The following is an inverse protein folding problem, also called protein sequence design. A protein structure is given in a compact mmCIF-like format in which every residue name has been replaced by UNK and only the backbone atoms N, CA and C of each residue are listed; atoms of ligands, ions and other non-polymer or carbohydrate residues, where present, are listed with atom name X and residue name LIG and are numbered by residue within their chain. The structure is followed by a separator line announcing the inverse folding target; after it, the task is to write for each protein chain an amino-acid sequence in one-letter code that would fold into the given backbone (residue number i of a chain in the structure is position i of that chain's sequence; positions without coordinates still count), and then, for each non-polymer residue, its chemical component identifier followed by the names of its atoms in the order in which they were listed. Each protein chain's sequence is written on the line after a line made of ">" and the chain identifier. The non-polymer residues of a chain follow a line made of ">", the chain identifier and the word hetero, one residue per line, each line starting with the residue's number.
data_IF_452500127830
#
_entry.id   IF_452500127830
#
_cell.length_a   1.000
_cell.length_b   1.000
_cell.length_c   1.000
_cell.angle_alpha   90.00
_cell.angle_beta   90.00
_cell.angle_gamma   90.00
#
_symmetry.space_group_name_H-M   'P 1'
#
loop_
_entity.id
_entity.type
_entity.pdbx_description
1 polymer ?
#
# COMPACT_ATOMS: atom_id res chain seq x y z
N UNK A 1 2.78 -13.29 -15.08
CA UNK A 1 3.26 -14.68 -14.83
C UNK A 1 4.05 -14.91 -13.95
N UNK A 2 4.65 -14.23 -13.44
CA UNK A 2 5.46 -14.71 -11.73
C UNK A 2 4.97 -15.69 -11.26
N UNK A 3 3.61 -14.91 -10.17
CA UNK A 3 2.87 -15.38 -9.43
C UNK A 3 2.80 -17.18 -9.71
N UNK A 4 1.82 -17.07 -11.13
CA UNK A 4 1.72 -18.85 -11.13
C UNK A 4 3.31 -19.67 -11.37
N UNK A 5 4.27 -19.40 -11.84
CA UNK A 5 5.58 -19.91 -11.12
C UNK A 5 5.70 -19.79 -9.92
N UNK A 6 5.36 -19.07 -8.84
CA UNK A 6 5.65 -19.25 -7.36
C UNK A 6 4.56 -19.92 -6.59
N UNK A 7 3.51 -19.96 -7.61
CA UNK A 7 2.44 -20.98 -7.12
C UNK A 7 2.87 -22.65 -6.51
N UNK A 8 3.70 -23.32 -7.15
CA UNK A 8 4.02 -24.37 -6.55
C UNK A 8 4.92 -24.38 -5.45
N UNK A 9 5.70 -23.59 -5.26
CA UNK A 9 6.69 -22.99 -4.12
C UNK A 9 5.88 -22.68 -3.17
N UNK A 10 4.90 -22.00 -3.12
CA UNK A 10 3.81 -21.53 -2.10
C UNK A 10 3.37 -22.95 -1.48
N UNK A 11 2.97 -23.76 -1.97
CA UNK A 11 2.01 -24.82 -1.99
C UNK A 11 3.01 -25.62 -1.05
N UNK A 12 4.19 -25.87 -1.66
CA UNK A 12 5.30 -26.68 -1.00
C UNK A 12 6.21 -26.04 0.31
N UNK A 13 5.96 -24.67 0.77
CA UNK A 13 6.08 -23.94 1.90
C UNK A 13 5.38 -24.21 2.81
N UNK A 14 3.32 -24.46 2.22
CA UNK A 14 2.61 -24.01 2.90
C UNK A 14 2.52 -25.69 3.58
N UNK A 15 2.96 -26.54 2.70
CA UNK A 15 3.31 -28.25 3.40
C UNK A 15 4.26 -28.34 3.94
N UNK A 16 5.00 -27.69 4.14
CA UNK A 16 6.19 -27.95 5.77
C UNK A 16 5.66 -26.82 6.87
N UNK A 17 5.05 -25.97 6.94
CA UNK A 17 4.31 -25.54 8.02
C UNK A 17 3.05 -26.38 8.18
N UNK A 18 2.27 -27.00 7.49
CA UNK A 18 1.56 -27.77 8.04
C UNK A 18 2.28 -28.87 8.56
N UNK A 19 3.24 -29.60 7.99
CA UNK A 19 4.22 -30.76 8.87
C UNK A 19 4.84 -30.37 10.07
N UNK A 20 5.57 -29.06 9.95
CA UNK A 20 5.67 -28.41 11.31
C UNK A 20 4.76 -28.33 12.47
N UNK A 21 3.50 -28.23 12.09
CA UNK A 21 2.55 -27.66 12.86
C UNK A 21 1.75 -28.89 13.70
N UNK A 22 2.18 -30.23 12.68
CA UNK A 22 1.32 -31.52 13.41
C UNK A 22 2.38 -32.39 14.11
N UNK A 23 4.44 -31.69 13.63
CA UNK A 23 5.05 -32.20 14.79
C UNK A 23 5.00 -31.78 16.28
N UNK A 24 4.79 -30.43 16.60
CA UNK A 24 4.92 -29.60 17.39
C UNK A 24 3.36 -29.95 18.30
N UNK A 25 2.00 -29.82 17.51
CA UNK A 25 1.06 -30.43 17.89
C UNK A 25 1.26 -31.79 18.90
N UNK A 26 1.64 -32.69 17.84
CA UNK A 26 2.09 -34.17 18.60
C UNK A 26 2.74 -33.87 19.68
N UNK A 27 3.41 -33.05 20.15
CA UNK A 27 3.98 -32.79 21.55
C UNK A 27 3.34 -32.23 22.64
N UNK A 28 2.74 -31.35 22.14
CA UNK A 28 1.61 -31.00 23.34
C UNK A 28 0.20 -31.72 24.30
N UNK A 29 -0.36 -32.49 23.01
CA UNK A 29 -1.48 -33.13 24.20
C UNK A 29 -1.57 -34.59 22.98
N UNK A 30 -2.12 -35.89 23.15
CA UNK A 30 -2.02 -36.92 22.77
C UNK A 30 -3.39 -37.03 21.73
N UNK A 31 -4.77 -36.09 21.33
CA UNK A 31 -5.69 -35.89 20.94
C UNK A 31 -5.12 -35.12 20.26
N UNK A 32 -4.29 -34.25 19.82
CA UNK A 32 -3.54 -33.56 18.92
C UNK A 32 -3.12 -34.59 18.08
N UNK A 33 -2.35 -35.71 18.02
CA UNK A 33 -1.90 -36.94 17.36
C UNK A 33 -3.15 -38.00 16.77
N UNK A 34 -4.56 -37.64 17.02
CA UNK A 34 -5.43 -38.52 16.43
C UNK A 34 -5.59 -38.51 14.89
N UNK A 35 -5.94 -39.24 13.96
CA UNK A 35 -6.48 -39.02 12.34
C UNK A 35 -7.58 -37.91 12.42
N UNK A 36 -8.29 -38.08 13.33
CA UNK A 36 -9.63 -37.50 13.06
C UNK A 36 -9.18 -35.88 13.63
N UNK A 37 -8.88 -35.68 14.17
CA UNK A 37 -7.60 -34.07 14.93
C UNK A 37 -7.03 -33.94 13.40
N UNK A 38 -5.72 -34.22 13.10
CA UNK A 38 -5.17 -33.91 11.70
C UNK A 38 -5.83 -33.92 10.62
N UNK A 39 -6.55 -34.56 10.34
CA UNK A 39 -7.60 -34.37 9.19
C UNK A 39 -8.65 -33.21 9.31
N UNK A 40 -9.14 -32.69 10.06
CA UNK A 40 -10.15 -31.53 10.57
C UNK A 40 -9.15 -30.35 10.29
N UNK A 41 -7.78 -30.63 10.70
CA UNK A 41 -6.97 -29.48 11.12
C UNK A 41 -6.48 -29.44 9.61
N UNK A 42 -5.95 -30.21 8.73
CA UNK A 42 -5.46 -30.12 7.81
C UNK A 42 -6.55 -29.81 6.53
N UNK A 43 -7.88 -29.90 6.87
CA UNK A 43 -8.76 -29.02 5.98
C UNK A 43 -8.93 -27.62 6.05
N UNK A 44 -9.11 -27.31 7.56
CA UNK A 44 -9.14 -26.10 7.76
C UNK A 44 -8.01 -25.01 7.21
N UNK A 45 -6.86 -25.48 7.71
CA UNK A 45 -5.49 -25.36 7.14
C UNK A 45 -5.38 -24.93 5.35
N UNK A 46 -6.30 -26.09 4.65
CA UNK A 46 -5.94 -25.93 3.37
C UNK A 46 -7.17 -24.88 2.79
N UNK A 47 -8.11 -24.46 3.45
CA UNK A 47 -8.72 -23.95 3.11
C UNK A 47 -8.22 -22.55 2.94
N UNK A 48 -7.52 -22.24 4.19
CA UNK A 48 -7.37 -20.53 4.70
C UNK A 48 -6.30 -20.55 3.57
N UNK A 49 -5.29 -21.57 3.44
CA UNK A 49 -3.90 -21.30 2.73
C UNK A 49 -4.00 -21.63 0.96
N UNK A 50 -4.99 -22.25 0.87
CA UNK A 50 -5.38 -22.13 -1.07
C UNK A 50 -6.50 -21.33 -1.39
N UNK A 51 -6.66 -20.21 -0.19
CA UNK A 51 -7.79 -19.33 -0.26
C UNK A 51 -7.25 -18.21 -1.81
N UNK A 52 -5.60 -17.96 -1.22
CA UNK A 52 -5.40 -17.01 -2.08
C UNK A 52 -5.45 -17.19 -3.51
N UNK A 53 -5.06 -18.72 -4.31
CA UNK A 53 -5.43 -19.06 -5.01
C UNK A 53 -6.91 -19.40 -6.24
N UNK A 54 -7.16 -19.78 -5.31
CA UNK A 54 -8.71 -20.33 -5.70
C UNK A 54 -9.82 -18.74 -5.59
N UNK A 55 -9.47 -17.57 -4.74
CA UNK A 55 -9.75 -16.44 -4.49
C UNK A 55 -9.62 -15.87 -6.59
N UNK A 56 -8.64 -16.36 -6.71
CA UNK A 56 -7.86 -15.73 -8.22
C UNK A 56 -8.86 -16.43 -9.17
N UNK A 57 -9.03 -17.73 -9.08
CA UNK A 57 -9.66 -18.51 -10.55
C UNK A 57 -11.09 -18.43 -10.26
N UNK A 58 -11.61 -18.49 -8.66
CA UNK A 58 -13.28 -18.38 -8.56
C UNK A 58 -13.82 -17.09 -8.34
N UNK A 59 -14.68 -16.60 -9.67
CA UNK A 59 -14.99 -15.35 -10.08
C UNK A 59 -16.41 -15.08 -9.19
N UNK A 60 -16.75 -16.53 -9.09
CA UNK A 60 -18.38 -16.76 -9.20
C UNK A 60 -19.25 -17.80 -8.09
N UNK A 61 -19.60 -17.66 -7.14
CA UNK A 61 -20.17 -16.49 -7.26
C UNK A 61 -19.77 -15.27 -6.41
N UNK A 62 -19.96 -13.69 -6.59
CA UNK A 62 -19.41 -12.99 -6.67
C UNK A 62 -19.12 -12.74 -5.02
N UNK A 63 -19.97 -13.31 -3.81
CA UNK A 63 -19.86 -13.22 -2.25
C UNK A 63 -18.48 -13.95 -2.21
N UNK A 64 -18.72 -15.08 -2.56
CA UNK A 64 -17.77 -16.66 -2.35
C UNK A 64 -16.36 -15.75 -3.34
N UNK A 65 -16.23 -15.64 -4.24
CA UNK A 65 -14.78 -14.74 -4.88
C UNK A 65 -14.34 -13.52 -3.58
N UNK A 66 -15.17 -12.67 -3.26
CA UNK A 66 -14.88 -11.67 -2.38
C UNK A 66 -14.42 -11.60 -0.83
N UNK A 67 -14.80 -12.76 -0.64
CA UNK A 67 -14.67 -13.84 0.84
C UNK A 67 -13.37 -14.73 0.52
N UNK A 68 -12.59 -15.56 -0.67
CA UNK A 68 -11.67 -16.09 -0.73
C UNK A 68 -10.73 -14.77 -1.11
N UNK A 69 -10.55 -13.85 -1.94
CA UNK A 69 -9.95 -12.39 -1.60
C UNK A 69 -9.69 -11.88 -0.60
N UNK A 70 -10.27 -11.47 -0.04
CA UNK A 70 -10.43 -11.19 1.73
C UNK A 70 -9.46 -12.21 2.84
N UNK A 71 -9.58 -13.02 2.70
CA UNK A 71 -9.30 -14.49 3.33
C UNK A 71 -7.61 -14.60 2.64
N UNK A 72 -7.55 -14.50 1.49
CA UNK A 72 -6.56 -14.83 0.36
C UNK A 72 -5.36 -13.46 1.33
N UNK A 73 -5.63 -12.27 1.20
CA UNK A 73 -5.20 -11.21 1.61
C UNK A 73 -4.36 -10.92 2.81
N UNK A 74 -5.63 -12.00 3.69
CA UNK A 74 -5.00 -11.75 5.35
C UNK A 74 -4.14 -13.32 5.80
N UNK A 75 -4.47 -13.79 5.14
CA UNK A 75 -3.26 -15.08 5.27
C UNK A 75 -2.12 -14.82 4.52
N UNK A 76 -2.11 -14.12 3.38
CA UNK A 76 -1.00 -14.13 3.18
C UNK A 76 0.45 -13.38 3.86
N UNK A 77 -0.23 -12.04 4.82
CA UNK A 77 0.68 -11.87 5.43
C UNK A 77 1.19 -12.48 6.72
N UNK A 78 -0.29 -13.52 7.12
CA UNK A 78 0.18 -14.56 8.20
C UNK A 78 0.98 -15.84 7.68
N UNK A 79 1.28 -16.03 6.47
CA UNK A 79 2.24 -17.06 6.06
C UNK A 79 3.55 -16.47 6.36
N UNK A 80 3.43 -15.77 5.45
CA UNK A 80 4.96 -14.78 5.60
C UNK A 80 5.60 -14.82 6.93
N UNK A 81 5.27 -14.22 7.82
CA UNK A 81 5.74 -14.38 9.28
C UNK A 81 5.70 -15.84 9.79
N UNK A 82 4.87 -16.47 9.63
CA UNK A 82 4.67 -17.90 10.01
C UNK A 82 5.70 -18.76 9.72
N UNK A 83 6.03 -18.49 8.08
CA UNK A 83 7.45 -18.92 7.60
C UNK A 83 8.38 -18.32 8.26
N UNK A 84 8.40 -17.06 7.82
CA UNK A 84 10.25 -16.78 8.90
C UNK A 84 10.13 -17.77 9.69
N UNK A 85 8.84 -17.09 11.11
CA UNK A 85 9.65 -18.05 12.49
C UNK A 85 9.67 -18.92 12.54
N UNK A 86 9.58 -19.96 11.60
CA UNK A 86 9.20 -21.24 11.81
C UNK A 86 11.01 -21.77 11.08
N UNK A 87 11.04 -20.39 10.29
CA UNK A 87 12.48 -21.15 9.24
C UNK A 87 13.71 -20.72 10.28
N UNK A 88 13.69 -19.23 11.22
CA UNK A 88 14.26 -18.67 12.13
C UNK A 88 14.71 -19.62 13.71
N UNK A 89 13.59 -20.67 14.22
CA UNK A 89 13.50 -21.45 14.96
C UNK A 89 14.21 -22.77 14.85
N UNK A 90 14.14 -23.13 13.15
CA UNK A 90 14.39 -24.57 13.02
C UNK A 90 15.77 -24.38 12.80
N UNK A 91 16.50 -23.20 12.00
CA UNK A 91 17.99 -22.19 12.15
C UNK A 91 18.79 -22.61 13.30
N UNK A 92 17.91 -21.62 14.66
CA UNK A 92 18.00 -21.72 15.99
C UNK A 92 18.50 -23.52 16.24
N UNK A 93 17.28 -24.02 16.07
CA UNK A 93 17.43 -25.10 16.49
C UNK A 93 19.03 -26.25 15.89
N UNK A 94 19.15 -25.87 14.29
CA UNK A 94 20.04 -26.80 13.92
C UNK A 94 21.67 -26.21 14.67
N UNK A 95 21.96 -24.59 14.95
CA UNK A 95 22.41 -24.03 15.59
C UNK A 95 22.95 -24.46 16.85
N UNK A 96 22.30 -24.72 17.32
CA UNK A 96 22.08 -25.39 18.98
C UNK A 96 22.49 -26.51 19.02
N UNK A 97 21.70 -27.67 18.14
CA UNK A 97 22.63 -29.03 18.07
C UNK A 97 23.73 -29.27 17.75
N UNK A 98 24.00 -28.40 16.39
CA UNK A 98 25.46 -28.56 15.75
C UNK A 98 26.95 -27.79 15.96
N UNK A 99 26.20 -26.47 16.31
CA UNK A 99 27.43 -26.09 16.99
C UNK A 99 27.32 -25.58 18.02
N UNK A 100 26.62 -25.65 19.32
CA UNK A 100 26.60 -25.30 20.69
C UNK A 100 27.03 -26.51 21.21
N UNK A 101 26.24 -27.65 20.71
CA UNK A 101 26.28 -28.98 21.18
C UNK A 101 25.44 -29.15 22.67
N UNK A 102 24.07 -28.59 22.34
CA UNK A 102 23.03 -28.15 23.26
C UNK A 102 22.51 -29.83 23.29
N UNK A 103 22.46 -30.48 24.47
CA UNK A 103 21.84 -31.67 24.98
C UNK A 103 20.69 -31.71 25.35
N UNK A 104 20.34 -30.70 25.57
CA UNK A 104 18.56 -30.90 25.82
C UNK A 104 17.72 -30.39 24.47
N UNK A 105 18.29 -29.86 23.86
CA UNK A 105 17.21 -29.10 22.81
C UNK A 105 16.83 -30.31 21.81
N UNK A 106 17.03 -31.77 22.21
CA UNK A 106 16.62 -33.03 21.69
C UNK A 106 15.56 -33.11 22.34
N UNK A 107 15.42 -32.73 23.63
CA UNK A 107 14.05 -32.85 24.52
C UNK A 107 12.71 -32.77 24.05
N UNK A 108 11.67 -33.59 24.09
CA UNK A 108 10.00 -32.85 23.94
C UNK A 108 9.67 -31.85 24.18
N UNK A 109 10.13 -32.06 25.53
CA UNK A 109 9.59 -30.52 26.47
C UNK A 109 10.24 -29.16 25.56
N UNK A 110 11.77 -29.55 25.18
CA UNK A 110 12.02 -28.07 24.34
C UNK A 110 11.44 -27.67 22.73
N UNK A 111 10.66 -28.97 22.62
CA UNK A 111 10.34 -28.48 20.80
C UNK A 111 8.80 -27.94 21.53
N UNK A 112 8.39 -28.85 22.44
CA UNK A 112 6.87 -28.03 22.79
C UNK A 112 7.03 -26.65 23.06
N UNK A 113 7.95 -26.15 23.96
CA UNK A 113 8.01 -25.01 24.65
C UNK A 113 8.19 -23.75 23.52
N UNK A 114 9.42 -24.61 22.24
CA UNK A 114 9.87 -23.27 21.16
C UNK A 114 8.89 -22.84 20.08
N UNK A 115 7.84 -24.09 20.05
CA UNK A 115 6.71 -24.28 19.21
C UNK A 115 5.66 -23.01 19.83
N UNK A 116 5.47 -23.10 21.45
CA UNK A 116 4.25 -22.38 22.00
C UNK A 116 4.62 -21.26 21.51
N UNK A 117 5.79 -20.81 21.56
CA UNK A 117 6.60 -19.39 21.58
C UNK A 117 6.58 -18.68 19.90
N UNK A 118 6.64 -19.78 19.54
CA UNK A 118 6.47 -19.41 17.49
C UNK A 118 5.06 -19.44 17.55
N UNK A 119 4.13 -19.86 17.88
CA UNK A 119 2.69 -20.04 17.98
C UNK A 119 2.56 -18.81 18.51
N UNK A 120 2.67 -18.33 19.76
CA UNK A 120 2.69 -16.92 20.31
C UNK A 120 3.22 -15.91 19.72
N UNK A 121 4.45 -15.66 19.27
CA UNK A 121 4.69 -14.57 18.42
C UNK A 121 4.02 -14.05 17.15
N UNK A 122 3.56 -15.79 16.51
CA UNK A 122 2.82 -15.64 14.81
C UNK A 122 1.60 -14.80 15.41
N UNK A 123 0.92 -15.34 16.33
CA UNK A 123 -0.48 -14.36 17.10
C UNK A 123 -0.43 -13.38 17.09
N UNK A 124 0.57 -12.77 17.77
CA UNK A 124 0.68 -11.67 17.99
C UNK A 124 1.42 -10.50 17.08
N UNK A 125 2.69 -10.99 16.35
CA UNK A 125 2.55 -10.19 15.17
C UNK A 125 1.49 -10.21 14.04
N UNK A 126 0.64 -10.69 13.86
CA UNK A 126 -0.35 -11.20 13.04
C UNK A 126 -1.51 -10.23 13.28
N UNK A 127 -1.54 -10.02 14.88
CA UNK A 127 -2.65 -9.36 15.59
C UNK A 127 -2.26 -7.80 14.99
N UNK A 128 -1.19 -7.94 15.76
CA UNK A 128 -0.67 -6.06 15.78
C UNK A 128 -0.49 -5.76 14.61
N UNK A 129 -0.01 -6.39 13.00
CA UNK A 129 0.09 -5.71 12.11
C UNK A 129 -1.45 -5.93 11.58
N UNK A 130 -2.40 -6.75 11.61
CA UNK A 130 -3.40 -5.93 10.63
C UNK A 130 -4.14 -5.02 11.84
N UNK A 131 -4.50 -5.05 12.82
CA UNK A 131 -4.69 -3.87 13.70
C UNK A 131 -4.28 -2.46 13.03
N UNK A 132 -2.85 -2.35 13.16
CA UNK A 132 -1.87 -2.08 13.10
C UNK A 132 -2.22 -0.88 11.48
N UNK A 133 -2.52 -1.34 10.43
CA UNK A 133 -2.82 -1.24 9.22
C UNK A 133 -3.83 -0.26 9.21
N UNK A 134 -5.12 -0.45 10.28
CA UNK A 134 -6.33 -0.16 10.50
C UNK A 134 -6.02 1.22 10.53
N UNK A 135 -5.14 1.65 11.35
CA UNK A 135 -5.08 2.87 12.51
C UNK A 135 -3.78 4.03 11.73
N UNK A 136 -4.78 4.89 10.73
CA UNK A 136 -4.29 6.34 10.12
C UNK A 136 -3.50 6.74 11.23
N UNK A 137 -2.23 7.16 10.84
CA UNK A 137 -1.61 8.44 11.64
C UNK A 137 -1.63 9.68 10.89
N UNK A 138 -1.38 10.46 11.17
CA UNK A 138 -1.17 12.07 10.70
C UNK A 138 0.32 12.54 11.23
N UNK A 139 1.04 12.14 9.86
CA UNK A 139 2.69 12.67 10.13
C UNK A 139 2.74 14.16 9.28
N UNK A 140 3.33 14.90 10.37
CA UNK A 140 3.57 16.75 9.94
C UNK A 140 4.95 16.88 9.20
N UNK A 141 4.99 17.84 8.71
CA UNK A 141 5.86 18.32 7.88
C UNK A 141 5.79 19.97 7.91
N UNK A 142 7.01 20.85 8.12
CA UNK A 142 7.21 21.92 7.77
C UNK A 142 8.21 22.08 6.37
N UNK A 143 7.77 22.84 6.01
CA UNK A 143 8.06 23.11 4.21
C UNK A 143 8.45 24.88 4.24
N UNK A 144 9.64 25.13 3.58
CA UNK A 144 9.52 26.74 3.46
C UNK A 144 9.48 26.90 1.45
N UNK A 145 8.46 27.70 1.30
CA UNK A 145 8.72 27.47 -0.04
C UNK A 145 9.12 29.30 -0.22
N UNK A 146 10.10 29.85 -1.32
CA UNK A 146 10.68 30.99 -1.16
C UNK A 146 10.10 31.48 -2.18
N UNK A 147 8.83 31.54 -2.57
CA UNK A 147 8.04 32.49 -3.55
C UNK A 147 6.71 32.79 -2.54
N UNK A 148 6.14 34.25 -3.14
CA UNK A 148 5.13 34.60 -2.56
C UNK A 148 3.69 34.37 -2.75
N UNK A 149 2.48 34.00 -2.10
CA UNK A 149 1.33 34.46 -2.53
C UNK A 149 0.43 35.67 -2.04
N UNK A 150 -0.44 36.24 -2.93
CA UNK A 150 -0.73 37.76 -2.48
C UNK A 150 -1.58 37.21 -1.29
N UNK A 151 -1.25 37.86 0.39
CA UNK A 151 -2.30 38.20 1.25
C UNK A 151 -1.71 36.92 1.69
N UNK A 152 -1.41 36.13 2.04
CA UNK A 152 -0.93 34.46 2.34
C UNK A 152 0.68 34.80 2.68
N UNK A 153 1.02 34.07 4.02
CA UNK A 153 2.02 34.15 5.15
C UNK A 153 2.52 32.10 4.97
N UNK A 154 1.30 31.65 4.81
CA UNK A 154 1.39 30.31 5.16
C UNK A 154 -0.24 29.66 4.07
N UNK A 155 0.32 27.93 3.95
CA UNK A 155 -0.97 27.11 2.93
C UNK A 155 -0.60 25.78 3.88
N UNK A 156 -1.71 25.31 4.26
CA UNK A 156 -1.94 23.67 5.16
C UNK A 156 -2.02 23.44 3.44
N UNK A 157 -1.26 21.89 2.85
CA UNK A 157 -1.74 20.79 2.37
C UNK A 157 -1.55 19.48 3.17
N UNK A 158 -2.95 18.90 2.38
CA UNK A 158 -2.62 17.22 3.00
C UNK A 158 -2.17 16.33 2.35
N UNK A 159 -1.76 15.38 1.90
CA UNK A 159 -0.77 14.53 1.10
C UNK A 159 -1.60 13.49 1.64
N UNK A 160 -2.57 12.56 1.05
CA UNK A 160 -2.50 10.73 1.33
C UNK A 160 -2.29 10.29 -0.57
N UNK A 161 -2.23 9.10 -0.22
CA UNK A 161 -1.47 7.95 -1.49
C UNK A 161 -2.28 6.41 -1.13
N UNK A 162 -2.33 5.56 -2.28
CA UNK A 162 -2.24 4.38 -1.93
C UNK A 162 -3.58 3.80 -0.80
N UNK A 163 -4.42 4.59 -1.17
CA UNK A 163 -5.52 4.33 -0.41
C UNK A 163 -6.24 2.36 -0.60
N UNK A 164 -6.14 2.09 -1.56
CA UNK A 164 -6.37 0.83 -2.64
C UNK A 164 -7.67 0.56 -2.13
N UNK A 165 -8.66 1.25 -2.26
CA UNK A 165 -10.12 0.86 -2.06
C UNK A 165 -10.16 -0.09 -2.80
N UNK A 166 -11.10 -1.01 -2.00
CA UNK A 166 -11.43 -2.37 -2.99
C UNK A 166 -11.74 -3.78 -1.94
N UNK A 167 -11.08 -4.69 -2.05
CA UNK A 167 -11.36 -5.93 -0.85
C UNK A 167 -10.86 -5.68 0.54
N UNK A 168 -9.78 -4.78 0.51
CA UNK A 168 -9.05 -4.57 2.30
C UNK A 168 -9.93 -3.11 2.48
N UNK A 169 -10.28 -2.20 1.66
CA UNK A 169 -10.39 -0.58 2.33
C UNK A 169 -11.21 -0.20 1.38
N UNK A 170 -12.62 -0.03 2.50
CA UNK A 170 -14.24 0.08 1.54
C UNK A 170 -14.25 1.70 2.70
N UNK A 171 -15.77 1.54 2.84
CA UNK A 171 -16.44 2.96 3.35
C UNK A 171 -16.04 3.07 4.93
N UNK A 172 -15.67 2.48 5.80
CA UNK A 172 -15.10 2.37 7.03
C UNK A 172 -13.73 3.52 6.55
N UNK A 173 -12.68 2.89 6.57
CA UNK A 173 -11.39 3.69 6.06
C UNK A 173 -11.83 4.93 5.57
N UNK A 174 -12.38 5.12 4.33
CA UNK A 174 -12.90 6.05 3.94
C UNK A 174 -13.41 7.20 4.67
N UNK A 175 -14.43 6.84 5.92
CA UNK A 175 -14.84 7.98 6.98
C UNK A 175 -13.74 8.30 7.67
N UNK A 176 -12.85 7.24 8.10
CA UNK A 176 -11.77 7.79 9.02
C UNK A 176 -10.60 8.58 8.43
N UNK A 177 -10.29 8.29 7.16
CA UNK A 177 -9.33 9.24 6.51
C UNK A 177 -10.30 10.55 6.02
N UNK A 178 -11.55 10.58 6.13
CA UNK A 178 -12.21 11.85 5.80
C UNK A 178 -12.18 12.64 7.02
N UNK A 179 -12.52 12.14 8.46
CA UNK A 179 -12.11 12.67 9.42
C UNK A 179 -10.94 13.08 9.79
N UNK A 180 -9.82 12.25 9.58
CA UNK A 180 -8.69 12.49 9.74
C UNK A 180 -8.11 13.59 8.90
N UNK A 181 -8.72 13.89 8.01
CA UNK A 181 -7.80 14.93 6.35
C UNK A 181 -8.89 16.10 7.21
N UNK A 182 -9.71 16.63 8.00
CA UNK A 182 -10.81 17.57 7.76
C UNK A 182 -10.67 17.89 9.21
N UNK A 183 -9.95 16.78 9.94
CA UNK A 183 -9.31 17.48 11.33
C UNK A 183 -8.22 18.61 10.92
N UNK A 184 -7.81 18.05 9.98
CA UNK A 184 -6.28 19.20 9.80
C UNK A 184 -6.86 20.53 9.06
N UNK A 185 -8.09 20.61 8.80
CA UNK A 185 -8.49 21.86 7.74
C UNK A 185 -7.72 21.83 6.71
N UNK A 186 -7.52 21.54 6.55
CA UNK A 186 -6.35 21.38 4.86
C UNK A 186 -7.08 23.03 3.66
N UNK A 187 -6.25 23.72 3.48
CA UNK A 187 -6.11 24.48 2.07
C UNK A 187 -6.32 23.88 0.57
N UNK A 188 -5.82 22.76 0.80
CA UNK A 188 -5.46 21.79 -0.45
C UNK A 188 -5.37 20.58 0.05
N UNK A 189 -5.90 19.61 -1.05
CA UNK A 189 -5.60 18.09 -0.52
C UNK A 189 -4.75 17.79 -1.92
N UNK A 190 -3.89 16.69 -1.88
CA UNK A 190 -3.15 16.05 -2.85
C UNK A 190 -3.66 14.40 -2.72
N UNK A 191 -3.96 13.94 -4.14
CA UNK A 191 -4.22 12.49 -3.37
C UNK A 191 -2.88 12.00 -5.08
N UNK A 192 -1.80 11.39 -4.10
CA UNK A 192 -0.51 10.76 -4.84
C UNK A 192 -1.12 9.38 -5.42
N UNK A 193 -1.95 9.35 -6.02
CA UNK A 193 -2.38 7.95 -7.20
C UNK A 193 -2.68 6.55 -6.21
N UNK A 194 -2.71 5.35 -6.57
CA UNK A 194 -3.49 3.87 -6.03
C UNK A 194 -4.66 4.39 -5.55
N UNK A 195 -5.15 4.99 -6.17
CA UNK A 195 -6.85 5.31 -5.23
C UNK A 195 -7.60 4.08 -5.12
N UNK A 196 -7.44 3.43 -6.00
CA UNK A 196 -7.85 1.70 -6.31
C UNK A 196 -7.22 0.86 -5.95
N UNK A 197 -7.19 -0.40 -6.01
CA UNK A 197 -7.06 -1.96 -5.65
C UNK A 197 -6.98 -2.61 -7.01
N UNK A 198 -7.05 -2.10 -7.84
CA UNK A 198 -7.01 -2.22 -9.72
C UNK A 198 -8.53 -2.98 -9.89
N UNK A 199 -8.74 -3.94 -9.27
CA UNK A 199 -10.24 -4.61 -9.53
C UNK A 199 -11.36 -3.43 -9.21
N UNK A 200 -12.27 -2.46 -9.64
CA UNK A 200 -13.34 -1.44 -9.62
C UNK A 200 -14.62 -2.33 -8.97
N UNK A 201 -14.69 -3.41 -9.74
CA UNK A 201 -16.03 -4.39 -8.78
C UNK A 201 -14.97 -4.97 -7.46
N UNK A 202 -14.06 -4.71 -6.92
CA UNK A 202 -14.12 -4.76 -5.79
C UNK A 202 -14.55 -3.60 -4.73
N UNK A 203 -14.74 -2.88 -5.49
CA UNK A 203 -15.54 -1.74 -4.42
C UNK A 203 -16.88 -2.21 -4.35
N UNK A 204 -16.94 -2.61 -2.67
CA UNK A 204 -18.74 -2.92 -2.18
C UNK A 204 -19.88 -2.28 -2.70
N UNK A 205 -19.39 -0.99 -1.87
CA UNK A 205 -20.90 0.22 -1.74
C UNK A 205 -20.00 1.40 -2.66
N UNK A 206 -19.29 1.65 -4.06
CA UNK A 206 -18.88 2.62 -4.64
C UNK A 206 -19.99 3.82 -4.25
N UNK A 207 -21.24 4.23 -4.43
CA UNK A 207 -21.97 5.63 -4.19
C UNK A 207 -22.05 5.77 -2.63
N UNK A 208 -21.85 4.66 -2.02
CA UNK A 208 -21.54 4.94 -0.33
C UNK A 208 -20.43 5.78 -0.28
N UNK A 209 -18.93 5.19 -1.07
CA UNK A 209 -17.63 5.66 -1.11
C UNK A 209 -17.59 6.97 -1.71
N UNK A 210 -18.50 7.04 -2.66
CA UNK A 210 -18.10 8.30 -3.23
C UNK A 210 -18.81 9.43 -2.24
N UNK A 211 -19.81 9.31 -1.70
CA UNK A 211 -20.80 10.06 -0.52
C UNK A 211 -19.88 10.32 0.13
N UNK A 212 -18.88 9.63 0.83
CA UNK A 212 -17.80 9.77 2.10
C UNK A 212 -17.03 10.61 1.55
N UNK A 213 -16.11 10.20 0.39
CA UNK A 213 -15.05 11.15 0.01
C UNK A 213 -15.62 13.17 -0.29
N UNK A 214 -16.77 12.69 -0.94
CA UNK A 214 -17.55 14.22 -0.71
C UNK A 214 -17.55 14.93 0.00
N UNK A 215 -17.07 14.35 1.80
CA UNK A 215 -17.12 15.19 2.88
C UNK A 215 -15.39 15.33 2.86
N UNK A 216 -14.69 15.69 2.08
CA UNK A 216 -13.43 16.25 2.17
C UNK A 216 -13.39 17.83 1.65
N UNK A 217 -12.86 18.47 2.98
CA UNK A 217 -13.33 19.82 3.06
C UNK A 217 -11.88 20.70 2.95
N UNK A 218 -11.91 21.27 2.03
CA UNK A 218 -10.28 22.01 1.79
C UNK A 218 -10.85 23.42 0.63
N UNK A 219 -10.11 24.53 1.17
CA UNK A 219 -10.43 26.01 0.50
C UNK A 219 -10.37 25.97 -1.23
N UNK A 220 -8.97 24.85 -1.46
CA UNK A 220 -8.88 24.62 -2.92
C UNK A 220 -9.41 23.84 -3.54
N UNK A 221 -10.11 22.71 -2.89
CA UNK A 221 -10.55 20.94 -3.76
C UNK A 221 -9.43 20.33 -3.54
N UNK A 222 -9.74 19.33 -4.10
CA UNK A 222 -9.04 17.85 -4.23
C UNK A 222 -8.51 17.86 -5.51
N UNK A 223 -7.16 17.43 -5.20
CA UNK A 223 -6.98 17.04 -6.65
C UNK A 223 -5.49 15.83 -6.76
N UNK A 224 -5.56 15.21 -7.79
CA UNK A 224 -4.73 13.72 -7.80
C UNK A 224 -4.80 13.69 -9.24
N UNK A 225 -3.26 12.82 -9.06
CA UNK A 225 -2.87 11.62 -10.13
C UNK A 225 -3.48 10.18 -10.03
N UNK A 226 -2.62 9.98 -11.21
CA UNK A 226 -2.88 8.44 -11.40
C UNK A 226 -2.14 7.35 -10.70
N UNK A 227 -1.77 6.44 -10.22
CA UNK A 227 -0.73 5.42 -9.43
C UNK A 227 -1.37 3.97 -10.56
N UNK A 228 0.08 3.51 -10.46
CA UNK A 228 -0.23 1.92 -10.77
C UNK A 228 -1.03 1.06 -10.94
N UNK A 229 -1.77 1.00 -9.33
CA UNK A 229 -2.72 0.11 -9.64
C UNK A 229 -4.21 1.04 -9.98
N UNK A 230 -4.13 1.93 -10.49
CA UNK A 230 -5.59 2.66 -10.80
C UNK A 230 -5.84 1.93 -12.25
N UNK A 231 -5.74 1.33 -12.20
CA UNK A 231 -6.03 -0.12 -13.47
C UNK A 231 -6.88 -0.74 -13.30
N UNK A 232 -7.78 -1.33 -14.18
CA UNK A 232 -8.47 -2.39 -14.32
C UNK A 232 -7.70 -3.93 -14.30
N UNK A 233 -6.99 -4.35 -13.57
CA UNK A 233 -5.96 -5.84 -13.68
C UNK A 233 -6.40 -6.71 -12.86
N UNK A 234 -6.17 -8.09 -13.04
CA UNK A 234 -6.30 -9.09 -11.82
C UNK A 234 -5.18 -8.86 -11.12
N UNK A 235 -5.30 -9.22 -9.94
CA UNK A 235 -4.09 -9.95 -8.97
C UNK A 235 -4.23 -10.95 -8.47
N UNK A 236 -2.56 -11.35 -8.18
CA UNK A 236 -3.00 -12.29 -7.54
C UNK A 236 -1.38 -12.25 -6.31
N UNK A 237 -1.77 -12.40 -4.72
CA UNK A 237 -0.59 -12.01 -4.04
C UNK A 237 0.11 -10.84 -4.17
N UNK A 238 -0.59 -9.62 -4.99
CA UNK A 238 0.15 -8.30 -5.22
C UNK A 238 1.05 -8.38 -6.81
N UNK A 239 0.68 -9.62 -7.54
CA UNK A 239 1.10 -9.46 -8.97
C UNK A 239 -0.04 -9.45 -9.67
N UNK A 240 0.48 -8.07 -10.98
CA UNK A 240 -0.45 -7.94 -11.73
C UNK A 240 -0.31 -9.01 -12.71
N UNK A 241 -1.44 -9.21 -13.72
CA UNK A 241 -1.61 -9.97 -14.59
C UNK A 241 -2.23 -9.56 -16.30
N UNK A 242 -1.34 -9.18 -17.64
CA UNK A 242 -1.60 -8.38 -18.30
C UNK A 242 -3.07 -8.94 -18.98
N UNK A 243 -3.97 -8.18 -19.20
CA UNK A 243 -4.99 -9.04 -20.29
C UNK A 243 -4.61 -10.22 -21.54
N UNK A 244 -5.27 -10.73 -21.64
CA UNK A 244 -4.86 -11.97 -22.88
C UNK A 244 -4.99 -11.35 -24.35
N UNK A 245 -5.57 -10.36 -24.62
CA UNK A 245 -6.31 -9.86 -25.66
C UNK A 245 -5.69 -8.68 -26.19
N UNK A 246 -4.92 -8.04 -25.88
CA UNK A 246 -4.11 -6.87 -26.21
C UNK A 246 -5.03 -5.73 -25.72
N UNK A 247 -6.46 -5.67 -26.07
CA UNK A 247 -7.20 -4.17 -25.60
C UNK A 247 -7.02 -3.54 -24.52
N UNK A 248 -6.26 -2.19 -24.79
CA UNK A 248 -5.79 -1.63 -23.58
C UNK A 248 -7.35 -0.54 -23.37
N UNK A 249 -8.01 -0.30 -24.04
CA UNK A 249 -9.46 -0.33 -23.77
C UNK A 249 -10.12 -0.94 -22.48
N UNK A 250 -9.95 -1.89 -22.25
CA UNK A 250 -10.48 -2.48 -20.90
C UNK A 250 -9.99 -2.51 -19.51
N UNK A 251 -8.58 -1.88 -19.82
CA UNK A 251 -7.61 -1.52 -18.89
C UNK A 251 -7.79 -0.32 -17.53
N UNK A 252 -8.15 0.73 -18.69
CA UNK A 252 -8.62 1.86 -18.23
C UNK A 252 -10.67 2.09 -17.69
N UNK A 253 -10.70 1.67 -16.68
CA UNK A 253 -12.12 1.41 -16.49
C UNK A 253 -13.11 2.96 -16.21
N UNK A 254 -13.84 3.24 -17.02
CA UNK A 254 -13.80 4.58 -16.95
C UNK A 254 -14.97 5.14 -15.71
N UNK A 255 -15.48 3.87 -15.26
CA UNK A 255 -15.78 3.98 -13.77
C UNK A 255 -15.08 4.57 -12.96
N UNK A 256 -13.90 4.52 -13.41
CA UNK A 256 -12.69 4.92 -11.71
C UNK A 256 -12.99 6.45 -12.04
N UNK A 257 -13.11 6.82 -13.29
CA UNK A 257 -12.57 8.19 -13.58
C UNK A 257 -14.00 8.93 -13.16
N UNK A 258 -15.07 8.13 -13.50
CA UNK A 258 -17.08 9.02 -12.78
C UNK A 258 -16.80 9.04 -11.61
N UNK A 259 -15.96 7.66 -11.02
CA UNK A 259 -16.43 7.76 -9.47
C UNK A 259 -15.41 8.97 -8.64
N UNK A 260 -14.24 9.41 -9.14
CA UNK A 260 -13.45 10.47 -8.39
C UNK A 260 -14.27 11.82 -9.25
N UNK A 261 -14.51 12.03 -9.87
CA UNK A 261 -15.64 13.44 -10.58
C UNK A 261 -16.82 12.80 -10.04
N UNK A 262 -17.40 12.40 -9.36
CA UNK A 262 -18.69 12.32 -8.54
C UNK A 262 -18.36 12.00 -6.96
N UNK A 263 -17.10 12.33 -6.84
CA UNK A 263 -16.30 12.41 -5.47
C UNK A 263 -15.81 13.63 -5.31
N UNK A 264 -16.49 14.76 -6.47
CA UNK A 264 -15.48 15.99 -6.32
C UNK A 264 -14.12 16.05 -5.83
N UNK A 265 -13.68 14.68 -7.02
CA UNK A 265 -11.72 14.64 -6.68
C UNK A 265 -11.74 15.11 -8.46
N UNK A 266 -10.55 16.30 -8.24
CA UNK A 266 -9.84 16.59 -9.99
C UNK A 266 -8.96 15.41 -10.07
N UNK A 267 -9.02 14.73 -10.94
CA UNK A 267 -7.95 13.93 -11.25
C UNK A 267 -6.83 15.00 -12.81
N UNK A 268 -5.66 14.89 -12.59
CA UNK A 268 -4.77 15.53 -13.68
C UNK A 268 -3.89 14.74 -14.49
N UNK A 269 -3.49 14.58 -15.65
CA UNK A 269 -2.82 13.81 -15.91
C UNK A 269 -1.96 14.61 -17.55
N UNK A 270 -0.89 15.07 -16.68
CA UNK A 270 0.32 15.74 -17.69
C UNK A 270 -0.46 16.87 -17.42
N UNK A 271 -1.11 17.26 -16.84
CA UNK A 271 -2.10 18.71 -16.68
C UNK A 271 -1.55 19.81 -15.66
N UNK A 272 -1.53 20.67 -15.64
CA UNK A 272 -1.74 22.13 -14.75
C UNK A 272 -2.56 22.98 -14.07
N UNK A 273 -3.11 22.99 -13.03
CA UNK A 273 -4.09 24.05 -12.71
C UNK A 273 -3.51 25.07 -12.03
N UNK A 274 -4.24 26.36 -12.74
CA UNK A 274 -3.49 27.71 -11.58
C UNK A 274 -4.59 27.67 -10.40
N UNK A 275 -4.53 28.03 -9.45
CA UNK A 275 -5.77 28.06 -8.53
C UNK A 275 -5.40 29.92 -8.18
N UNK A 276 -7.03 30.38 -8.49
CA UNK A 276 -7.10 31.93 -7.85
C UNK A 276 -5.71 32.72 -8.12
N UNK A 277 -5.42 32.36 -9.31
CA UNK A 277 -3.86 33.14 -9.95
C UNK A 277 -2.75 33.17 -9.05
N UNK A 278 -3.40 31.85 -7.99
CA UNK A 278 -1.79 32.24 -6.95
C UNK A 278 -0.85 31.29 -6.89
N UNK A 279 -1.08 29.74 -6.97
CA UNK A 279 0.19 28.49 -7.26
C UNK A 279 -0.68 27.62 -8.54
N UNK A 280 0.58 27.05 -8.41
CA UNK A 280 0.09 25.96 -9.88
C UNK A 280 0.09 24.68 -9.00
N UNK A 281 -0.99 23.70 -9.28
CA UNK A 281 -0.81 22.35 -9.20
C UNK A 281 -0.83 21.64 -10.43
N UNK A 282 0.08 20.55 -10.51
CA UNK A 282 0.51 19.45 -11.69
C UNK A 282 -0.08 18.70 -11.62
N UNK A 283 -0.32 17.07 -11.71
CA UNK A 283 -0.48 16.27 -11.34
C UNK A 283 0.25 15.41 -12.80
N UNK A 284 1.33 14.75 -12.22
CA UNK A 284 1.88 14.16 -13.51
C UNK A 284 0.96 12.65 -14.11
N UNK A 285 1.13 11.62 -14.58
CA UNK A 285 1.41 10.78 -15.34
C UNK A 285 1.90 9.75 -14.88
N UNK A 286 1.94 8.56 -14.18
CA UNK A 286 2.36 7.53 -13.88
C UNK A 286 3.20 6.85 -14.69
N UNK A 287 4.68 6.58 -14.20
CA UNK A 287 5.76 5.86 -15.04
C UNK A 287 5.38 4.73 -15.85
N UNK A 288 4.98 3.87 -14.54
CA UNK A 288 4.84 2.29 -14.55
C UNK A 288 2.97 1.81 -15.47
N UNK A 289 2.23 3.00 -14.88
CA UNK A 289 1.05 3.31 -15.70
C UNK A 289 1.12 3.12 -17.04
N UNK A 290 1.92 4.36 -17.61
CA UNK A 290 1.97 5.14 -18.86
C UNK A 290 2.51 3.51 -19.88
N UNK A 291 3.91 2.90 -19.05
CA UNK A 291 4.67 1.98 -20.11
C UNK A 291 3.76 0.61 -20.59
N UNK A 292 2.60 0.29 -18.87
CA UNK A 292 1.60 -0.92 -19.72
C UNK A 292 0.77 -0.48 -20.46
N UNK A 293 0.33 0.50 -20.83
CA UNK A 293 -0.98 1.49 -21.75
C UNK A 293 -0.49 2.18 -23.20
N UNK A 294 0.91 1.68 -22.86
CA UNK A 294 1.88 2.21 -24.21
C UNK A 294 1.98 3.96 -24.59
N UNK A 295 1.58 4.46 -23.16
CA UNK A 295 1.40 6.10 -23.61
C UNK A 295 2.39 6.74 -23.16
N UNK A 296 2.66 7.68 -23.65
CA UNK A 296 4.29 8.49 -23.65
C UNK A 296 3.45 9.70 -22.01
N UNK A 297 4.52 9.87 -21.02
CA UNK A 297 4.49 10.87 -19.87
C UNK A 297 5.02 12.12 -20.36
N UNK A 298 5.41 13.21 -19.84
CA UNK A 298 5.83 14.42 -20.28
C UNK A 298 7.00 14.56 -19.04
N UNK A 299 7.76 14.79 -19.77
CA UNK A 299 9.57 15.25 -18.70
C UNK A 299 9.00 16.48 -18.00
N UNK A 300 9.83 16.59 -16.89
CA UNK A 300 9.32 17.40 -16.02
C UNK A 300 9.73 19.10 -16.19
N UNK A 301 10.42 19.27 -17.29
CA UNK A 301 10.76 20.96 -17.87
C UNK A 301 9.26 21.09 -18.91
N UNK A 302 8.78 19.85 -19.73
CA UNK A 302 7.49 20.43 -20.70
C UNK A 302 6.58 20.55 -19.98
N UNK A 303 6.40 20.19 -18.60
CA UNK A 303 5.27 20.49 -17.57
C UNK A 303 5.10 21.75 -17.00
N UNK A 304 6.42 22.10 -16.95
CA UNK A 304 6.24 23.61 -16.03
C UNK A 304 6.92 24.74 -17.20
N UNK A 305 7.44 24.30 -18.89
CA UNK A 305 7.96 25.22 -19.73
C UNK A 305 7.16 26.66 -19.57
N UNK A 306 5.48 26.41 -19.80
CA UNK A 306 4.77 27.58 -19.71
C UNK A 306 3.96 28.62 -18.66
N UNK A 307 4.76 28.26 -17.46
CA UNK A 307 4.12 28.60 -15.98
C UNK A 307 4.65 29.59 -15.72
N UNK A 308 4.47 30.86 -15.36
CA UNK A 308 5.10 31.66 -14.07
C UNK A 308 5.69 31.15 -13.18
N UNK A 309 7.25 31.27 -13.06
CA UNK A 309 8.14 30.78 -12.11
C UNK A 309 8.20 31.38 -10.85
N UNK A 310 7.50 32.23 -10.83
CA UNK A 310 7.46 33.49 -9.34
C UNK A 310 6.20 32.62 -8.86
N UNK A 311 5.54 32.03 -9.21
CA UNK A 311 3.91 31.38 -8.31
C UNK A 311 4.66 29.95 -7.87
N UNK A 312 4.49 29.45 -6.28
CA UNK A 312 4.64 28.14 -6.06
C UNK A 312 4.12 27.41 -7.17
N UNK A 313 4.78 25.77 -7.34
CA UNK A 313 4.25 25.23 -7.92
C UNK A 313 4.52 23.63 -7.09
N UNK A 314 3.40 23.18 -6.99
CA UNK A 314 3.39 21.86 -6.32
C UNK A 314 2.84 20.45 -7.75
N UNK A 315 3.49 19.58 -7.28
CA UNK A 315 3.79 18.39 -8.40
C UNK A 315 3.05 17.30 -7.73
N UNK A 316 1.85 16.66 -8.14
CA UNK A 316 1.55 15.57 -7.61
C UNK A 316 1.84 14.34 -8.73
N UNK A 317 2.82 13.59 -8.21
CA UNK A 317 3.24 12.19 -8.75
C UNK A 317 3.34 11.19 -7.97
N UNK A 318 3.05 9.77 -8.39
CA UNK A 318 2.44 8.90 -8.08
C UNK A 318 4.04 8.20 -7.40
N UNK A 319 5.07 8.01 -8.39
CA UNK A 319 6.20 7.17 -7.67
C UNK A 319 7.38 8.54 -7.54
N UNK A 320 8.32 8.67 -6.49
CA UNK A 320 9.31 9.54 -6.13
C UNK A 320 10.71 9.04 -7.23
N UNK A 321 9.94 9.28 -8.30
CA UNK A 321 10.92 9.52 -9.26
C UNK A 321 11.74 10.22 -10.03
N UNK A 322 12.26 10.59 -10.78
CA UNK A 322 13.37 11.74 -11.69
C UNK A 322 13.54 13.21 -10.75
N UNK A 323 13.42 13.18 -9.39
CA UNK A 323 13.67 13.98 -8.55
C UNK A 323 14.46 15.38 -8.62
N UNK A 324 15.63 15.18 -9.26
CA UNK A 324 16.68 16.01 -9.79
C UNK A 324 15.80 16.63 -10.46
N UNK A 325 15.06 16.18 -11.60
CA UNK A 325 14.52 16.77 -13.18
C UNK A 325 13.65 17.49 -12.85
N UNK A 326 12.50 17.47 -11.37
CA UNK A 326 11.59 17.97 -11.30
C UNK A 326 12.26 18.96 -10.86
N UNK A 327 13.36 19.32 -9.62
CA UNK A 327 14.16 20.17 -8.94
C UNK A 327 14.61 21.50 -10.22
N UNK A 328 15.36 20.56 -11.26
CA UNK A 328 15.90 21.47 -12.29
C UNK A 328 14.42 22.56 -13.14
N UNK A 329 13.25 21.61 -13.24
CA UNK A 329 12.02 22.48 -13.61
C UNK A 329 11.55 23.33 -12.92
N UNK A 330 11.46 23.38 -11.92
CA UNK A 330 11.91 24.66 -10.63
C UNK A 330 10.14 23.77 -10.13
N UNK A 331 9.78 22.65 -9.98
CA UNK A 331 8.66 22.77 -8.42
C UNK A 331 9.81 22.53 -7.52
N UNK A 332 8.92 23.43 -6.41
CA UNK A 332 8.84 23.84 -5.02
C UNK A 332 8.56 22.17 -4.54
N UNK A 333 7.65 22.00 -4.77
CA UNK A 333 7.09 20.95 -3.26
C UNK A 333 6.31 19.47 -4.65
N UNK A 334 6.88 18.42 -4.40
CA UNK A 334 6.38 17.50 -4.86
C UNK A 334 6.40 16.33 -3.74
N UNK A 335 4.80 15.26 -4.22
CA UNK A 335 4.08 15.14 -3.49
C UNK A 335 3.84 13.62 -3.57
N UNK A 336 4.47 12.69 -3.55
CA UNK A 336 4.27 11.12 -3.94
C UNK A 336 3.87 10.17 -2.87
N UNK A 337 3.84 9.17 -3.25
CA UNK A 337 3.09 7.61 -2.38
C UNK A 337 4.25 6.13 -2.77
N UNK A 338 3.25 5.04 -3.32
CA UNK A 338 4.03 4.04 -4.30
C UNK A 338 4.74 3.09 -3.23
N UNK A 339 5.59 3.52 -2.47
CA UNK A 339 6.59 2.70 -2.20
C UNK A 339 6.13 1.42 -0.77
N UNK A 340 4.61 2.55 0.04
CA UNK A 340 4.43 1.90 1.25
C UNK A 340 5.13 1.92 2.35
N UNK A 341 6.54 2.38 2.13
CA UNK A 341 8.07 2.34 3.03
C UNK A 341 8.13 1.08 3.24
N UNK A 342 7.88 -0.34 1.87
CA UNK A 342 8.07 -1.69 2.26
C UNK A 342 7.12 -2.13 2.76
N UNK A 343 5.74 -2.06 3.63
CA UNK A 343 4.68 -2.18 4.28
C UNK A 343 5.20 -2.86 5.28
N UNK A 344 5.53 -3.95 5.10
CA UNK A 344 6.24 -5.26 6.21
C UNK A 344 7.47 -5.41 6.52
N UNK A 345 8.21 -5.66 7.84
CA UNK A 345 9.24 -5.90 8.01
C UNK A 345 10.01 -6.91 7.07
N UNK A 346 10.94 -7.32 6.53
CA UNK A 346 11.66 -6.51 6.30
C UNK A 346 11.76 -5.61 5.31
N UNK A 347 10.79 -5.45 4.91
CA UNK A 347 10.48 -4.59 3.51
C UNK A 347 11.15 -3.20 3.22
N UNK A 348 10.55 -2.73 4.76
CA UNK A 348 11.22 -1.30 4.91
C UNK A 348 12.74 -0.77 5.23
N UNK A 349 13.76 -2.18 4.61
CA UNK A 349 14.93 -1.68 4.67
C UNK A 349 15.53 -1.95 3.72
N UNK A 350 14.53 -2.99 2.65
CA UNK A 350 14.78 -3.33 1.41
C UNK A 350 14.28 -2.07 0.18
N UNK A 351 13.29 -1.58 0.73
CA UNK A 351 12.47 -0.52 -0.22
C UNK A 351 13.32 0.85 -0.48
N UNK A 352 14.58 0.93 0.96
CA UNK A 352 15.75 2.24 0.67
C UNK A 352 16.36 2.01 -0.23
N UNK A 353 17.35 0.81 -0.57
CA UNK A 353 17.91 0.82 -1.78
C UNK A 353 17.60 0.43 -3.30
N UNK A 354 15.81 0.92 -3.22
CA UNK A 354 15.89 0.98 -4.12
C UNK A 354 15.41 2.43 -4.84
N UNK A 355 15.07 2.89 -3.77
CA UNK A 355 14.17 4.33 -4.35
C UNK A 355 15.33 5.95 -3.25
N UNK A 356 15.36 6.92 -3.93
CA UNK A 356 16.09 7.92 -3.25
C UNK A 356 15.30 8.09 -2.20
N UNK A 357 13.76 8.75 -2.32
CA UNK A 357 13.01 9.04 -0.90
C UNK A 357 11.80 7.84 -1.23
N UNK A 358 12.26 6.64 -0.06
CA UNK A 358 11.18 5.69 -0.23
C UNK A 358 9.72 6.28 1.01
N UNK A 359 10.38 7.12 2.00
CA UNK A 359 9.43 7.43 2.78
C UNK A 359 9.64 8.99 3.60
N UNK A 360 9.35 9.65 4.00
CA UNK A 360 9.68 11.04 4.41
C UNK A 360 9.97 12.79 3.58
N UNK A 361 10.67 12.97 4.07
CA UNK A 361 11.33 14.68 3.65
C UNK A 361 12.28 14.45 2.92
N UNK A 362 12.48 14.76 1.52
CA UNK A 362 13.78 15.31 1.00
C UNK A 362 13.99 16.27 0.46
N UNK A 363 15.23 17.22 0.72
CA UNK A 363 15.52 18.89 0.01
C UNK A 363 16.34 18.35 -0.86
N UNK A 364 15.88 18.70 -2.21
CA UNK A 364 16.64 18.50 -3.28
C UNK A 364 16.58 20.72 -3.81
N UNK A 365 17.89 21.21 -4.26
CA UNK A 365 17.96 22.51 -4.18
C UNK A 365 16.94 22.80 -3.83
N UNK A 366 16.01 23.63 -4.61
CA UNK A 366 15.26 24.39 -3.90
C UNK A 366 13.55 23.15 -3.61
N UNK A 367 13.89 22.31 -4.36
CA UNK A 367 12.37 21.23 -4.18
C UNK A 367 12.44 20.76 -2.85
N UNK A 368 11.21 20.21 -2.19
CA UNK A 368 11.16 19.28 -1.37
C UNK A 368 10.24 18.21 -1.53
N UNK A 369 10.52 17.60 -1.79
CA UNK A 369 9.82 15.70 -1.90
C UNK A 369 9.21 15.62 -0.71
N UNK A 370 8.20 15.04 -0.53
CA UNK A 370 7.43 14.13 0.28
C UNK A 370 6.73 12.89 0.14
N UNK A 371 7.24 11.88 0.58
CA UNK A 371 6.72 10.51 0.06
C UNK A 371 6.35 9.84 1.04
N UNK A 372 4.87 9.79 1.18
CA UNK A 372 3.86 9.08 1.98
C UNK A 372 4.17 7.50 1.81
N UNK A 373 3.94 6.83 3.44
CA UNK A 373 4.09 5.57 3.47
C UNK A 373 2.81 5.15 2.76
N UNK A 374 1.32 5.77 2.43
CA UNK A 374 0.43 5.12 1.80
C UNK A 374 -0.58 5.36 2.99
N UNK A 375 -1.67 5.21 2.55
CA UNK A 375 -3.23 5.12 3.69
C UNK A 375 -3.78 3.74 3.85
N UNK A 376 -3.61 3.34 2.85
CA UNK A 376 -3.99 1.68 2.58
C UNK A 376 -3.42 0.58 2.62
N UNK A 377 -3.51 -0.41 2.46
CA UNK A 377 -2.20 -1.66 1.75
C UNK A 377 -2.68 -2.29 0.75
N UNK A 378 -1.76 -2.76 0.40
CA UNK A 378 -1.39 -3.63 -0.77
C UNK A 378 -1.00 -5.11 -0.85
N UNK A 379 -1.43 -5.98 -1.29
CA UNK A 379 -1.26 -7.30 -1.05
C UNK A 379 -1.74 -7.88 0.13
N UNK A 380 -0.43 -8.45 1.12
CA UNK A 380 -0.72 -8.91 2.75
C UNK A 380 -1.59 -7.42 3.16
N UNK A 381 -2.56 -8.07 4.11
CA UNK A 381 -3.53 -6.87 4.67
C UNK A 381 -2.97 -6.55 6.13
N UNK A 382 -1.85 -6.41 6.17
CA UNK A 382 -1.18 -6.07 7.15
C UNK A 382 -0.38 -4.84 7.02
N UNK A 383 0.13 -4.00 8.16
CA UNK A 383 1.43 -3.22 8.75
C UNK A 383 2.61 -3.92 9.41
N UNK A 384 3.41 -3.86 9.76
CA UNK A 384 4.62 -4.21 10.61
C UNK A 384 5.99 -3.56 10.13
N UNK A 385 6.18 -2.49 11.18
CA UNK A 385 7.63 -1.69 11.41
C UNK A 385 7.24 -0.38 9.93
N UNK A 386 6.03 0.01 9.55
CA UNK A 386 5.75 1.16 8.82
C UNK A 386 4.20 0.98 9.29
N UNK A 387 3.88 2.53 9.22
CA UNK A 387 2.36 3.06 9.28
C UNK A 387 1.32 3.41 8.06
N UNK A 388 0.30 3.06 8.37
CA UNK A 388 -0.52 3.77 7.41
C UNK A 388 -0.82 5.33 8.11
N UNK A 389 -0.75 6.46 7.09
CA UNK A 389 -0.44 7.86 7.20
C UNK A 389 -1.37 8.50 5.73
N UNK A 390 -1.57 9.83 6.39
CA UNK A 390 -1.86 10.80 6.46
C UNK A 390 -0.70 11.80 6.46
N UNK A 391 -0.28 12.68 5.38
CA UNK A 391 0.71 13.67 5.67
C UNK A 391 0.16 14.86 5.75
N UNK A 392 0.24 15.85 6.79
CA UNK A 392 0.29 17.15 7.43
C UNK A 392 1.25 17.94 7.04
N UNK A 393 0.88 19.28 5.95
CA UNK A 393 2.26 20.01 5.51
C UNK A 393 2.21 20.98 5.16
N UNK A 394 2.82 21.90 6.63
CA UNK A 394 2.20 23.38 6.84
C UNK A 394 3.48 23.82 5.96
N UNK A 395 3.18 24.67 4.32
CA UNK A 395 3.88 25.60 3.92
C UNK A 395 4.16 26.83 4.62
N UNK A 396 5.24 27.34 4.84
CA UNK A 396 5.48 28.90 4.77
C UNK A 396 5.92 29.32 3.92
N UNK A 397 5.59 30.29 3.29
CA UNK A 397 5.74 31.24 1.99
C UNK A 397 6.61 32.69 2.72
N UNK A 398 7.50 32.99 1.24
CA UNK A 398 8.21 34.22 1.39
C UNK A 398 6.71 35.26 1.80
N UNK A 399 7.70 36.22 2.41
CA UNK A 399 6.78 37.52 2.84
C UNK A 399 6.64 38.23 1.39
N UNK A 400 5.31 39.02 1.11
CA UNK A 400 6.08 39.54 -0.38
C UNK A 400 6.12 40.99 0.59
#
# INVERSE_FOLDING_TARGET
>A
MIAIYLSPIYLLLNLYILRWAYLWMGTCHSILRTLGFRLIFAVIYVLFSTSLLTGFLIKNPKSLHRMLKITGNYFLGIFLYTLVIILLADFGRILLKYVFHVSWIHSRTAFTVAGAICALLILLLSACGIFHAKYIKTTSYDVIINKTIPERTSMKVVLLADTHFGYNAGVLHARELVRKINKQKPDLVCIAGDIFDNEYDAIRNPEKLEKTLRGIKSTYGVYACWGNHDLNEEILAGFTFKHKDGDLSDIKDPRMKKFLKDSNIHILEDESVLINDQFYVIGRKDASLTEKIHETRKAPARLTEKLDRDKPIIMIDHQPKELQELADAGVDLDLCGHTHDGQTFPGNFTIKLMWENPCGLLSKDNMTNITTSGAGVWGPAMRIGTDSEICSINIQLKKA
#
